data_IF_715593286936
#
_entry.id   IF_715593286936
#
_cell.length_a   1.000
_cell.length_b   1.000
_cell.length_c   1.000
_cell.angle_alpha   90.00
_cell.angle_beta   90.00
_cell.angle_gamma   90.00
#
_symmetry.space_group_name_H-M   'P 1'
#
loop_
_entity.id
_entity.type
_entity.pdbx_description
1 polymer ?
#
# COMPACT_ATOMS: atom_id res chain seq x y z
N UNK A 1 31.28 67.05 -16.57
CA UNK A 1 30.07 66.70 -17.14
C UNK A 1 29.01 65.78 -16.76
N UNK A 2 27.87 66.76 -16.59
CA UNK A 2 26.56 65.70 -16.50
C UNK A 2 26.36 65.47 -17.77
N UNK A 3 25.29 64.55 -18.00
CA UNK A 3 24.23 64.12 -19.21
C UNK A 3 23.64 62.89 -19.15
N UNK A 4 22.55 61.93 -18.43
CA UNK A 4 21.55 61.72 -18.71
C UNK A 4 20.88 61.71 -20.12
N UNK A 5 20.10 60.44 -20.18
CA UNK A 5 19.08 59.80 -21.42
C UNK A 5 19.42 58.28 -21.17
N UNK A 6 18.72 57.52 -20.20
CA UNK A 6 17.18 56.80 -20.39
C UNK A 6 17.32 56.03 -22.21
N UNK A 7 16.68 54.91 -21.97
CA UNK A 7 16.18 54.18 -23.13
C UNK A 7 15.94 52.97 -22.73
N UNK A 8 15.13 52.16 -21.85
CA UNK A 8 14.51 50.92 -21.79
C UNK A 8 14.19 50.00 -22.65
N UNK A 9 15.05 49.25 -23.10
CA UNK A 9 13.93 47.81 -23.82
C UNK A 9 14.89 46.46 -23.61
N UNK A 10 14.35 45.23 -22.89
CA UNK A 10 12.82 45.23 -23.08
C UNK A 10 12.74 43.65 -23.41
N UNK A 11 13.41 42.73 -21.76
CA UNK A 11 12.77 41.22 -22.32
C UNK A 11 12.68 41.01 -20.59
N UNK A 12 11.67 40.92 -20.08
CA UNK A 12 11.31 40.69 -18.64
C UNK A 12 10.26 39.21 -18.57
N UNK A 13 10.48 38.21 -18.60
CA UNK A 13 10.04 37.34 -18.36
C UNK A 13 9.13 37.22 -16.99
N UNK A 14 7.97 37.32 -17.25
CA UNK A 14 7.53 37.79 -15.58
C UNK A 14 7.13 36.01 -15.02
N UNK A 15 7.89 35.09 -14.28
CA UNK A 15 8.16 33.87 -13.71
C UNK A 15 6.51 34.81 -12.36
N UNK A 16 5.43 34.51 -12.53
CA UNK A 16 4.52 34.87 -11.73
C UNK A 16 4.61 33.30 -10.78
N UNK A 17 5.27 33.37 -9.48
CA UNK A 17 5.45 32.28 -8.50
C UNK A 17 3.96 32.21 -7.76
N UNK A 18 2.68 31.74 -8.22
CA UNK A 18 1.93 32.19 -7.07
C UNK A 18 2.35 30.76 -5.84
N UNK A 19 2.53 31.47 -4.65
CA UNK A 19 2.62 30.66 -4.11
C UNK A 19 1.23 30.52 -3.07
N UNK A 20 1.30 29.14 -3.01
CA UNK A 20 -0.43 28.63 -2.44
C UNK A 20 -0.19 28.01 -0.72
N UNK A 21 -0.72 28.65 -0.37
CA UNK A 21 -0.98 29.02 1.60
C UNK A 21 -1.63 27.42 1.40
N UNK A 22 -0.93 26.55 2.18
CA UNK A 22 -1.35 25.57 3.09
C UNK A 22 -1.91 25.89 4.14
N UNK A 23 -3.44 25.89 4.15
CA UNK A 23 -4.45 26.54 5.11
C UNK A 23 -5.15 24.70 5.74
N UNK A 24 -4.01 24.92 7.40
CA UNK A 24 -4.78 23.59 8.22
C UNK A 24 -6.28 24.32 9.07
N UNK A 25 -6.94 23.30 8.63
CA UNK A 25 -7.94 23.80 9.30
C UNK A 25 -9.33 24.10 9.68
N UNK A 26 -10.51 23.31 10.14
CA UNK A 26 -11.69 23.77 11.01
C UNK A 26 -12.99 23.37 10.13
N UNK A 27 -13.98 22.74 10.12
CA UNK A 27 -15.00 22.41 9.26
C UNK A 27 -15.79 23.82 9.00
N UNK A 28 -16.32 24.35 7.92
CA UNK A 28 -17.40 24.92 7.71
C UNK A 28 -17.53 24.22 6.05
N UNK A 29 -19.02 24.57 5.46
CA UNK A 29 -19.24 23.54 4.02
C UNK A 29 -18.74 24.90 2.73
N UNK A 30 -17.78 23.96 2.74
CA UNK A 30 -17.08 24.91 1.53
C UNK A 30 -17.64 25.22 -0.09
N UNK A 31 -17.79 26.25 -0.49
CA UNK A 31 -18.77 26.87 -1.90
C UNK A 31 -17.64 25.98 -2.99
N UNK A 32 -18.61 25.76 -3.86
CA UNK A 32 -17.81 25.26 -4.86
C UNK A 32 -16.75 26.49 -5.69
N UNK A 33 -15.41 26.00 -5.45
CA UNK A 33 -14.63 26.89 -6.44
C UNK A 33 -14.56 26.16 -7.85
N UNK A 34 -14.76 27.59 -8.45
CA UNK A 34 -15.13 27.65 -10.10
C UNK A 34 -12.89 27.79 -10.23
N UNK A 35 -12.62 27.18 -11.20
CA UNK A 35 -11.44 27.39 -11.84
C UNK A 35 -11.63 27.34 -13.21
N UNK A 36 -11.34 28.94 -13.55
CA UNK A 36 -11.54 28.81 -14.85
C UNK A 36 -10.21 29.38 -15.32
N UNK A 37 -9.42 28.26 -16.16
CA UNK A 37 -8.27 28.39 -16.77
C UNK A 37 -7.58 27.00 -16.21
N UNK A 38 -6.37 26.92 -17.75
CA UNK A 38 -5.62 25.86 -17.87
C UNK A 38 -4.67 25.62 -16.21
N UNK A 39 -4.56 24.64 -15.73
CA UNK A 39 -3.88 24.34 -14.31
C UNK A 39 -2.66 23.51 -14.51
N UNK A 40 -1.40 24.41 -14.12
CA UNK A 40 -0.26 23.83 -13.93
C UNK A 40 0.13 22.51 -13.21
N UNK A 41 0.81 21.69 -13.17
CA UNK A 41 1.04 20.37 -12.66
C UNK A 41 1.16 21.18 -10.94
N UNK A 42 0.18 21.35 -10.43
CA UNK A 42 -0.20 21.12 -9.11
C UNK A 42 -0.97 20.40 -8.72
N UNK A 43 -0.95 19.32 -7.54
CA UNK A 43 -2.00 18.40 -7.28
C UNK A 43 -3.40 19.37 -6.45
N UNK A 44 -4.94 19.25 -7.37
CA UNK A 44 -5.68 19.70 -6.57
C UNK A 44 -6.85 18.82 -6.08
N UNK A 45 -6.87 19.02 -4.70
CA UNK A 45 -7.40 18.13 -3.97
C UNK A 45 -8.85 18.98 -3.08
N UNK A 46 -9.73 18.18 -3.59
CA UNK A 46 -11.22 19.02 -2.80
C UNK A 46 -12.29 18.29 -3.13
N UNK A 47 -13.33 18.35 -2.35
CA UNK A 47 -14.62 18.32 -2.83
C UNK A 47 -15.31 19.19 -3.60
N UNK A 48 -15.86 18.51 -5.04
CA UNK A 48 -16.68 19.92 -5.98
C UNK A 48 -16.19 20.14 -6.65
N UNK A 49 -14.90 20.22 -7.60
CA UNK A 49 -14.18 20.74 -8.77
C UNK A 49 -14.90 20.93 -9.86
N UNK A 50 -15.36 21.63 -10.43
CA UNK A 50 -15.71 22.23 -11.77
C UNK A 50 -15.32 23.00 -12.68
N UNK A 51 -15.43 22.62 -14.06
CA UNK A 51 -14.79 23.66 -15.07
C UNK A 51 -14.82 22.64 -16.41
N UNK A 52 -14.75 23.53 -17.65
CA UNK A 52 -14.68 22.89 -19.02
C UNK A 52 -13.26 21.98 -19.36
N UNK A 53 -12.06 22.34 -18.90
CA UNK A 53 -11.04 21.46 -19.15
C UNK A 53 -10.50 21.82 -17.64
N UNK A 54 -10.28 20.00 -16.71
CA UNK A 54 -9.53 19.63 -15.85
C UNK A 54 -8.44 18.82 -16.36
N UNK A 55 -6.81 19.11 -16.35
CA UNK A 55 -5.56 18.78 -16.99
C UNK A 55 -4.99 18.65 -15.50
N UNK A 56 -3.96 17.39 -15.63
CA UNK A 56 -2.81 17.26 -14.35
C UNK A 56 -2.87 16.07 -13.85
N UNK A 57 -2.00 15.81 -13.02
CA UNK A 57 -1.23 14.79 -12.62
C UNK A 57 -1.76 14.36 -10.96
N UNK A 58 -2.06 13.87 -10.39
CA UNK A 58 -2.80 13.89 -9.01
C UNK A 58 -4.33 14.67 -8.82
N UNK A 59 -5.44 14.38 -9.06
CA UNK A 59 -6.25 15.11 -9.21
C UNK A 59 -7.01 13.48 -8.13
N UNK A 60 -7.41 14.74 -6.37
CA UNK A 60 -8.23 13.43 -5.94
C UNK A 60 -9.53 14.27 -5.61
N UNK A 61 -11.27 13.56 -5.39
CA UNK A 61 -11.72 14.44 -4.97
C UNK A 61 -13.15 13.98 -5.08
N UNK A 62 -14.41 13.76 -4.43
CA UNK A 62 -15.54 13.36 -4.55
C UNK A 62 -16.20 14.94 -5.29
N UNK A 63 -16.85 14.33 -6.58
CA UNK A 63 -17.77 15.13 -7.42
C UNK A 63 -16.92 16.09 -8.57
N UNK A 64 -15.91 15.90 -9.30
CA UNK A 64 -15.28 16.23 -10.43
C UNK A 64 -16.57 16.64 -11.33
N UNK A 65 -16.74 17.43 -12.06
CA UNK A 65 -17.56 17.39 -13.15
C UNK A 65 -16.73 18.52 -14.33
N UNK A 66 -17.02 17.97 -15.62
CA UNK A 66 -16.61 18.95 -16.50
C UNK A 66 -16.59 17.89 -18.31
N UNK A 67 -16.85 18.59 -19.46
CA UNK A 67 -16.56 18.31 -20.87
C UNK A 67 -15.09 18.60 -20.84
N UNK A 68 -14.43 17.37 -20.91
CA UNK A 68 -12.67 17.25 -21.04
C UNK A 68 -12.16 16.95 -19.67
N UNK A 69 -12.22 16.11 -18.97
CA UNK A 69 -11.33 15.92 -17.70
C UNK A 69 -10.29 14.61 -18.34
N UNK A 70 -9.11 14.63 -18.40
CA UNK A 70 -7.59 14.11 -18.56
C UNK A 70 -6.73 14.18 -18.31
N UNK A 71 -6.15 13.13 -17.89
CA UNK A 71 -4.56 13.13 -17.12
C UNK A 71 -4.39 11.65 -16.28
N UNK A 72 -3.15 11.35 -16.00
CA UNK A 72 -2.58 10.64 -15.34
C UNK A 72 -3.05 10.18 -13.88
N UNK A 73 -3.90 9.70 -13.23
CA UNK A 73 -4.17 9.70 -11.77
C UNK A 73 -5.12 10.35 -11.27
N UNK A 74 -6.36 10.67 -11.87
CA UNK A 74 -7.22 11.17 -11.71
C UNK A 74 -8.05 9.72 -11.15
N UNK A 75 -8.64 10.26 -9.80
CA UNK A 75 -9.00 9.18 -8.89
C UNK A 75 -10.07 9.67 -7.55
N UNK A 76 -11.55 8.92 -7.68
CA UNK A 76 -12.34 8.99 -6.53
C UNK A 76 -13.85 8.60 -6.62
N UNK A 77 -14.69 8.54 -5.64
CA UNK A 77 -15.90 8.57 -5.96
C UNK A 77 -16.83 9.65 -6.49
N UNK A 78 -17.47 9.28 -7.61
CA UNK A 78 -18.34 10.28 -8.35
C UNK A 78 -17.66 11.65 -9.34
N UNK A 79 -16.72 10.89 -10.06
CA UNK A 79 -15.80 11.42 -11.36
C UNK A 79 -16.74 11.49 -12.54
N UNK A 80 -18.08 12.09 -12.97
CA UNK A 80 -18.69 11.65 -14.50
C UNK A 80 -18.28 12.75 -15.73
N UNK A 81 -18.23 12.59 -16.73
CA UNK A 81 -18.14 13.44 -17.91
C UNK A 81 -18.43 13.16 -19.14
N UNK A 82 -19.37 13.44 -20.17
CA UNK A 82 -19.33 13.01 -21.57
C UNK A 82 -17.72 12.54 -22.85
N UNK A 83 -16.49 13.00 -22.17
CA UNK A 83 -15.68 13.06 -22.66
C UNK A 83 -14.36 12.08 -21.89
N UNK A 84 -14.64 11.56 -20.53
CA UNK A 84 -13.65 11.22 -19.73
C UNK A 84 -12.74 9.86 -20.69
N UNK A 85 -11.97 10.29 -21.40
CA UNK A 85 -10.70 9.48 -21.98
C UNK A 85 -9.26 9.60 -21.08
N UNK A 86 -9.71 8.65 -19.87
CA UNK A 86 -9.05 8.19 -18.77
C UNK A 86 -8.75 6.87 -19.38
N UNK A 87 -7.78 5.81 -20.11
CA UNK A 87 -7.25 4.86 -19.38
C UNK A 87 -7.75 4.56 -17.98
N UNK A 88 -8.96 4.40 -17.47
CA UNK A 88 -9.18 3.81 -16.00
C UNK A 88 -7.68 2.60 -15.86
N UNK A 89 -7.10 3.08 -15.75
CA UNK A 89 -5.75 1.49 -15.05
C UNK A 89 -6.33 2.27 -13.46
N UNK A 90 -7.94 0.95 -13.43
CA UNK A 90 -7.85 0.20 -12.21
C UNK A 90 -6.83 -0.60 -12.11
N UNK A 91 -6.23 -0.03 -11.12
CA UNK A 91 -5.58 -0.96 -10.60
C UNK A 91 -5.68 -2.08 -10.13
N UNK A 92 -6.12 -3.18 -10.40
CA UNK A 92 -6.79 -4.50 -10.36
C UNK A 92 -5.79 -4.69 -8.91
N UNK A 93 -6.58 -4.68 -8.47
CA UNK A 93 -6.33 -5.03 -7.12
C UNK A 93 -5.58 -6.58 -7.14
N UNK A 94 -4.10 -6.30 -7.54
CA UNK A 94 -3.42 -7.69 -7.86
C UNK A 94 -3.53 -8.25 -6.53
N UNK A 95 -4.48 -9.47 -6.73
CA UNK A 95 -4.84 -10.43 -5.85
C UNK A 95 -3.31 -11.55 -5.67
N UNK A 96 -3.13 -11.75 -4.78
CA UNK A 96 -1.85 -12.81 -4.41
C UNK A 96 -1.62 -13.88 -5.44
N UNK A 97 -0.22 -13.80 -5.62
CA UNK A 97 -0.50 -14.87 -7.15
C UNK A 97 -0.41 -15.95 -6.99
N UNK A 98 0.08 -17.21 -7.96
CA UNK A 98 -0.07 -18.54 -7.92
C UNK A 98 -0.20 -19.47 -7.09
N UNK A 99 -1.16 -19.71 -6.27
CA UNK A 99 -0.57 -20.44 -5.26
C UNK A 99 -0.37 -19.83 -3.91
N UNK A 100 -0.58 -18.77 -3.84
CA UNK A 100 -0.67 -17.57 -2.68
C UNK A 100 -1.90 -17.58 -2.51
N UNK A 101 -1.95 -17.22 -0.88
CA UNK A 101 -3.31 -16.21 -0.25
C UNK A 101 -3.09 -15.45 1.01
N UNK A 102 -4.06 -14.11 0.84
CA UNK A 102 -4.11 -13.86 2.16
C UNK A 102 -4.30 -14.83 3.25
N UNK A 103 -3.49 -14.43 4.42
CA UNK A 103 -3.48 -15.70 5.43
C UNK A 103 -4.80 -15.48 6.26
N UNK A 104 -5.62 -14.00 6.27
CA UNK A 104 -6.93 -13.20 6.98
C UNK A 104 -7.10 -12.60 6.04
N UNK A 105 -8.33 -11.88 5.34
CA UNK A 105 -9.27 -10.80 4.96
C UNK A 105 -8.25 -11.02 3.81
N UNK A 106 -8.22 -9.47 3.41
CA UNK A 106 -7.21 -9.19 2.12
C UNK A 106 -6.60 -8.33 2.82
N UNK A 107 -6.15 -7.46 1.07
CA UNK A 107 -5.26 -6.27 1.25
C UNK A 107 -5.74 -5.12 2.23
N UNK A 108 -7.08 -4.97 1.81
CA UNK A 108 -7.63 -3.51 2.55
C UNK A 108 -7.70 -3.28 4.04
N UNK A 109 -7.21 -4.96 4.94
CA UNK A 109 -6.81 -5.29 6.34
C UNK A 109 -5.68 -5.15 6.87
N UNK A 110 -4.49 -4.57 5.77
CA UNK A 110 -3.12 -4.02 6.71
C UNK A 110 -3.13 -2.45 7.14
N UNK A 111 -3.31 -3.32 8.67
CA UNK A 111 -3.17 -2.34 9.48
C UNK A 111 -1.17 -1.64 9.33
N UNK A 112 -0.45 -2.47 9.47
CA UNK A 112 1.37 -1.84 9.56
C UNK A 112 1.97 -3.14 8.58
N UNK A 113 2.69 -2.28 7.72
CA UNK A 113 3.61 -3.28 6.99
C UNK A 113 5.16 -2.96 7.91
N UNK A 114 6.02 -4.20 7.05
CA UNK A 114 7.27 -4.30 7.49
C UNK A 114 8.26 -3.14 7.63
N UNK A 115 8.66 -2.96 8.81
CA UNK A 115 9.82 -1.99 8.74
C UNK A 115 11.03 -3.16 9.64
N UNK A 116 12.10 -3.44 8.68
CA UNK A 116 13.10 -4.03 9.47
C UNK A 116 13.71 -3.30 10.45
N UNK A 117 14.00 -3.87 11.57
CA UNK A 117 15.13 -3.37 12.30
C UNK A 117 16.43 -2.95 12.02
N UNK A 118 17.06 -2.20 11.73
CA UNK A 118 18.48 -1.49 11.22
C UNK A 118 19.77 -2.59 11.89
N UNK A 119 19.80 -3.13 13.08
CA UNK A 119 19.83 -4.37 13.62
C UNK A 119 19.20 -5.19 13.96
N UNK A 120 19.71 -6.83 14.20
CA UNK A 120 18.90 -7.98 14.15
C UNK A 120 17.77 -7.92 15.72
N UNK A 121 18.17 -6.80 16.79
CA UNK A 121 17.90 -6.80 18.09
C UNK A 121 17.08 -5.38 18.10
N UNK A 122 17.50 -4.24 17.13
CA UNK A 122 16.86 -2.88 17.41
C UNK A 122 15.19 -2.82 17.34
N UNK A 123 14.35 -1.71 17.22
CA UNK A 123 13.16 -1.79 17.66
C UNK A 123 12.68 -1.54 15.51
N UNK A 124 11.68 -2.34 15.51
CA UNK A 124 11.41 -2.29 13.75
C UNK A 124 9.98 -3.38 14.06
N UNK A 125 9.42 -3.36 12.47
CA UNK A 125 8.36 -4.35 12.56
C UNK A 125 8.98 -5.40 11.60
N UNK A 126 8.83 -6.61 12.31
CA UNK A 126 9.65 -8.06 11.78
C UNK A 126 8.64 -9.04 11.54
N UNK A 127 7.55 -8.21 10.48
CA UNK A 127 6.28 -8.78 9.55
C UNK A 127 5.29 -7.79 9.16
N UNK A 128 3.77 -7.92 9.05
CA UNK A 128 2.97 -6.90 8.65
C UNK A 128 1.57 -7.24 9.84
N UNK A 129 0.64 -6.45 9.82
CA UNK A 129 -0.38 -6.57 10.84
C UNK A 129 -1.37 -6.38 10.24
N UNK A 130 -2.37 -7.58 10.04
CA UNK A 130 -3.49 -7.59 9.32
C UNK A 130 -4.91 -7.41 10.50
N UNK A 131 -5.65 -7.13 10.25
CA UNK A 131 -6.79 -6.79 10.92
C UNK A 131 -6.97 -8.11 11.03
N UNK A 132 -8.05 -8.80 12.19
CA UNK A 132 -8.91 -9.54 12.50
C UNK A 132 -9.40 -9.72 13.46
N UNK A 133 -10.43 -10.15 13.99
CA UNK A 133 -11.10 -10.33 15.49
C UNK A 133 -10.67 -11.72 15.87
N UNK A 134 -10.99 -11.96 17.23
CA UNK A 134 -10.09 -13.36 17.68
C UNK A 134 -11.16 -14.60 17.37
N UNK A 135 -10.93 -15.72 17.13
CA UNK A 135 -11.37 -16.54 16.32
C UNK A 135 -11.55 -16.39 14.77
N UNK A 136 -11.12 -15.52 14.21
CA UNK A 136 -10.99 -15.66 12.92
C UNK A 136 -9.56 -16.87 12.39
N UNK A 137 -10.39 -17.75 11.43
CA UNK A 137 -9.58 -18.55 11.12
C UNK A 137 -8.44 -17.94 10.19
N UNK A 138 -7.52 -18.30 10.61
CA UNK A 138 -6.05 -18.45 9.76
C UNK A 138 -5.71 -19.55 8.51
N UNK A 139 -5.21 -19.12 7.65
CA UNK A 139 -4.98 -20.31 6.77
C UNK A 139 -3.22 -19.51 6.15
N UNK A 140 -2.32 -20.61 5.51
CA UNK A 140 -1.58 -21.12 5.06
C UNK A 140 -1.44 -20.08 4.09
N UNK A 141 -0.36 -19.19 3.90
CA UNK A 141 -0.46 -18.03 2.73
C UNK A 141 0.31 -19.05 1.39
N UNK A 142 1.06 -19.83 1.47
CA UNK A 142 1.47 -20.66 0.75
C UNK A 142 1.76 -22.20 0.90
N UNK A 143 1.48 -23.19 -0.13
CA UNK A 143 2.35 -24.29 0.46
C UNK A 143 3.45 -24.61 1.20
N UNK A 144 3.42 -25.75 2.07
CA UNK A 144 4.36 -25.96 2.73
C UNK A 144 4.21 -27.06 3.67
N UNK A 145 5.24 -26.95 5.48
CA UNK A 145 5.07 -27.68 5.65
C UNK A 145 4.99 -27.14 7.04
N UNK A 146 3.67 -27.41 7.92
CA UNK A 146 3.90 -26.82 9.86
C UNK A 146 4.79 -27.30 10.72
N UNK A 147 6.10 -26.94 10.34
CA UNK A 147 7.32 -26.63 11.14
C UNK A 147 7.39 -27.01 12.90
N UNK A 148 6.25 -25.57 13.38
CA UNK A 148 6.30 -25.10 14.52
C UNK A 148 4.57 -24.82 14.79
N UNK A 149 4.52 -25.51 16.07
CA UNK A 149 3.18 -25.06 16.40
C UNK A 149 3.22 -24.84 18.62
N UNK A 150 2.88 -23.73 18.60
CA UNK A 150 3.52 -23.90 20.31
C UNK A 150 3.33 -22.40 20.87
N UNK A 151 3.83 -22.13 22.07
CA UNK A 151 3.54 -21.16 22.78
C UNK A 151 5.41 -20.52 22.81
N UNK A 152 5.88 -19.21 22.11
CA UNK A 152 6.71 -18.30 22.29
C UNK A 152 6.47 -17.19 23.01
N UNK A 153 7.13 -16.94 24.15
CA UNK A 153 7.06 -15.53 25.14
C UNK A 153 5.54 -15.74 25.36
N UNK A 154 4.72 -16.51 25.70
CA UNK A 154 3.31 -16.52 26.12
C UNK A 154 2.49 -16.28 24.98
N UNK A 155 2.67 -16.22 23.56
CA UNK A 155 1.88 -15.83 22.70
C UNK A 155 1.99 -17.43 21.89
N UNK A 156 0.93 -17.97 21.19
CA UNK A 156 0.89 -18.89 20.72
C UNK A 156 0.93 -18.85 19.01
N UNK A 157 2.19 -19.15 18.40
CA UNK A 157 2.70 -19.17 16.79
C UNK A 157 2.43 -20.34 16.35
N UNK A 158 2.29 -20.59 15.32
CA UNK A 158 2.38 -21.40 14.34
C UNK A 158 3.57 -20.98 13.31
N UNK A 159 4.30 -21.95 12.79
CA UNK A 159 5.68 -21.84 11.55
C UNK A 159 5.13 -22.71 10.38
N UNK A 160 5.22 -21.96 9.47
CA UNK A 160 5.10 -23.06 7.86
C UNK A 160 6.14 -23.00 7.66
N UNK A 161 7.05 -23.66 7.03
CA UNK A 161 8.11 -24.11 6.32
C UNK A 161 7.96 -24.49 4.46
N UNK A 162 8.07 -23.50 3.94
CA UNK A 162 8.09 -23.57 2.09
C UNK A 162 8.98 -24.55 1.74
N UNK A 163 9.57 -25.51 0.93
CA UNK A 163 10.08 -26.68 0.76
C UNK A 163 10.29 -26.24 -0.84
N UNK A 164 11.49 -26.01 -1.52
CA UNK A 164 11.73 -25.78 -2.29
C UNK A 164 11.70 -23.50 -3.01
N UNK A 165 11.61 -23.56 -1.86
CA UNK A 165 12.10 -21.93 -2.13
C UNK A 165 13.06 -21.19 -2.01
N UNK A 166 14.09 -22.29 -1.94
CA UNK A 166 15.62 -21.93 -1.91
C UNK A 166 16.37 -22.54 -0.57
N UNK A 167 17.69 -22.09 -1.03
CA UNK A 167 18.13 -22.43 0.70
C UNK A 167 19.21 -21.34 1.50
N UNK A 168 19.06 -21.15 3.33
CA UNK A 168 17.63 -21.69 3.17
C UNK A 168 16.23 -21.35 2.67
N UNK A 169 15.03 -22.78 3.69
CA UNK A 169 14.01 -22.20 2.99
C UNK A 169 13.28 -21.08 4.03
N UNK A 170 12.27 -20.42 2.89
CA UNK A 170 11.20 -19.54 3.64
C UNK A 170 10.96 -20.18 4.60
N UNK A 171 10.24 -19.18 5.65
CA UNK A 171 9.33 -19.68 6.60
C UNK A 171 8.19 -18.58 6.87
N UNK A 172 7.08 -18.58 7.09
CA UNK A 172 6.28 -18.29 6.98
C UNK A 172 5.62 -18.02 9.18
N UNK A 173 5.81 -17.50 9.74
CA UNK A 173 5.30 -17.17 11.21
C UNK A 173 3.79 -16.31 11.14
N UNK A 174 3.08 -16.84 12.19
CA UNK A 174 1.32 -16.84 12.56
C UNK A 174 1.45 -16.74 13.51
N UNK A 175 1.15 -15.48 14.33
CA UNK A 175 0.96 -15.14 15.47
C UNK A 175 -0.34 -14.07 15.71
N UNK A 176 -1.08 -13.96 16.91
CA UNK A 176 -1.55 -15.06 18.01
C UNK A 176 -2.24 -16.44 17.51
N UNK A 177 -1.65 -17.34 16.87
CA UNK A 177 -2.26 -18.10 16.25
C UNK A 177 -2.50 -19.20 17.11
N UNK A 178 -3.51 -19.85 18.02
CA UNK A 178 -3.66 -21.42 18.47
C UNK A 178 -3.98 -22.68 17.05
N UNK A 179 -2.83 -22.62 16.92
CA UNK A 179 -2.55 -24.21 16.01
C UNK A 179 -3.46 -25.11 15.87
N UNK A 180 -3.99 -25.79 14.41
CA UNK A 180 -5.36 -26.65 14.71
C UNK A 180 -4.87 -28.11 14.24
N UNK A 181 -3.28 -27.64 13.53
CA UNK A 181 -2.93 -28.46 12.64
C UNK A 181 -1.44 -29.60 13.36
N UNK A 182 -1.37 -30.58 13.33
CA UNK A 182 0.04 -31.26 13.97
C UNK A 182 1.10 -30.42 13.34
N UNK A 183 2.75 -30.88 14.12
CA UNK A 183 3.42 -30.46 13.33
C UNK A 183 3.67 -31.52 12.49
N UNK A 184 4.67 -31.20 11.18
CA UNK A 184 4.75 -31.94 10.24
C UNK A 184 3.82 -32.21 9.06
N UNK A 185 2.96 -31.58 9.61
CA UNK A 185 1.72 -31.90 8.16
C UNK A 185 2.19 -30.63 6.86
N UNK A 186 1.52 -31.82 5.68
CA UNK A 186 1.66 -30.96 4.61
C UNK A 186 0.41 -29.80 4.74
N UNK A 187 0.56 -28.42 3.92
CA UNK A 187 -0.67 -27.59 3.72
C UNK A 187 -0.47 -26.85 2.83
N UNK A 188 -1.95 -26.87 1.69
CA UNK A 188 -1.53 -26.43 0.62
C UNK A 188 -1.91 -24.58 0.90
N UNK A 189 -1.86 -23.65 -0.11
CA UNK A 189 -2.20 -22.26 0.22
C UNK A 189 -3.89 -21.99 0.49
N UNK A 190 -4.13 -21.40 1.36
CA UNK A 190 -5.60 -21.83 1.76
C UNK A 190 -6.45 -22.36 3.06
N UNK A 191 -5.66 -23.20 3.20
CA UNK A 191 -6.05 -24.93 4.27
C UNK A 191 -5.89 -23.67 5.74
N UNK A 192 -6.61 -23.63 6.47
CA UNK A 192 -6.60 -23.37 8.12
C UNK A 192 -5.53 -24.14 8.35
N UNK A 193 -4.64 -23.45 9.22
CA UNK A 193 -4.01 -23.57 10.77
C UNK A 193 -3.82 -23.80 11.62
N UNK A 194 -5.33 -22.80 11.93
CA UNK A 194 -5.17 -22.51 13.39
C UNK A 194 -6.24 -21.18 13.12
N UNK A 195 -6.59 -20.90 14.42
CA UNK A 195 -7.76 -19.72 14.86
C UNK A 195 -6.68 -18.45 15.76
N UNK A 196 -7.22 -16.91 15.04
CA UNK A 196 -6.15 -16.52 15.90
C UNK A 196 -7.20 -15.71 17.12
N UNK A 197 -5.89 -15.94 18.07
CA UNK A 197 -6.40 -15.63 19.79
C UNK A 197 -6.46 -14.22 19.51
N UNK A 198 -7.00 -13.30 20.91
CA UNK A 198 -7.10 -12.20 21.24
C UNK A 198 -5.36 -11.98 21.66
N UNK A 199 -4.83 -10.76 21.29
CA UNK A 199 -3.76 -10.43 21.68
C UNK A 199 -3.75 -8.79 22.50
N UNK A 200 -3.14 -8.46 23.82
CA UNK A 200 -3.80 -7.20 24.04
C UNK A 200 -2.13 -6.78 24.22
N UNK A 201 -2.05 -5.50 23.49
CA UNK A 201 -1.20 -4.39 23.04
C UNK A 201 0.02 -4.40 22.38
N UNK A 202 0.02 -5.40 20.64
CA UNK A 202 0.42 -4.89 20.22
C UNK A 202 -0.09 -4.36 18.76
N UNK A 203 -1.22 -4.42 18.85
CA UNK A 203 -1.85 -3.41 17.82
C UNK A 203 -3.07 -2.84 18.31
N UNK A 204 -3.63 -1.41 17.81
CA UNK A 204 -4.72 -0.77 18.45
C UNK A 204 -6.63 -1.43 18.40
N UNK A 205 -6.06 -2.43 17.47
CA UNK A 205 -7.50 -3.32 17.08
C UNK A 205 -6.75 -4.80 17.10
N UNK A 206 -7.46 -5.79 17.17
CA UNK A 206 -7.08 -7.13 17.29
C UNK A 206 -6.27 -7.71 15.46
N UNK A 207 -5.39 -8.20 15.80
CA UNK A 207 -4.65 -8.45 14.44
C UNK A 207 -3.93 -9.66 14.16
N UNK A 208 -3.65 -10.17 12.92
CA UNK A 208 -2.45 -11.40 12.81
C UNK A 208 -1.46 -10.81 12.58
N UNK A 209 0.07 -10.85 12.95
CA UNK A 209 1.07 -10.55 12.98
C UNK A 209 1.52 -11.32 11.74
N UNK A 210 1.88 -11.53 10.81
CA UNK A 210 2.00 -12.76 10.07
C UNK A 210 3.94 -11.95 9.47
N UNK A 211 4.31 -13.02 9.75
CA UNK A 211 6.45 -12.40 9.40
C UNK A 211 6.36 -13.68 8.01
N UNK A 212 7.67 -13.35 7.53
CA UNK A 212 8.38 -14.41 6.10
C UNK A 212 10.33 -14.06 7.08
N UNK A 213 10.40 -14.79 7.20
CA UNK A 213 11.82 -15.37 7.15
C UNK A 213 12.73 -16.23 6.38
N UNK A 214 14.13 -15.69 6.28
CA UNK A 214 14.82 -16.89 5.31
C UNK A 214 15.92 -16.59 6.50
N UNK A 215 16.24 -18.08 7.21
CA UNK A 215 17.12 -18.31 7.79
C UNK A 215 17.37 -17.62 9.19
N UNK A 216 18.01 -16.46 9.25
CA UNK A 216 17.92 -15.47 10.58
C UNK A 216 17.44 -14.50 10.27
N UNK A 217 17.18 -14.20 8.85
CA UNK A 217 17.06 -12.74 8.07
C UNK A 217 15.20 -12.50 7.82
N UNK A 218 14.76 -11.59 8.58
CA UNK A 218 13.31 -11.15 7.94
C UNK A 218 13.31 -10.28 7.05
N UNK A 219 11.95 -10.79 6.14
CA UNK A 219 11.33 -10.50 4.76
C UNK A 219 10.28 -9.64 4.79
N UNK A 220 10.13 -8.80 3.75
CA UNK A 220 8.53 -8.57 3.89
C UNK A 220 7.75 -9.65 3.24
N UNK A 221 6.47 -10.10 3.82
CA UNK A 221 6.01 -11.08 3.95
C UNK A 221 5.14 -10.85 2.42
N UNK A 222 4.47 -9.02 2.37
CA UNK A 222 3.96 -9.18 1.57
C UNK A 222 4.61 -9.97 -0.33
N UNK A 223 6.02 -9.66 -0.26
CA UNK A 223 6.63 -10.36 -1.28
C UNK A 223 6.40 -11.65 -1.90
N UNK A 224 5.79 -12.44 -0.63
CA UNK A 224 5.00 -13.69 -0.71
C UNK A 224 4.26 -13.85 -1.63
N UNK A 225 3.29 -12.75 -1.49
CA UNK A 225 1.88 -12.62 -1.91
C UNK A 225 2.27 -12.36 -3.58
N UNK A 226 3.31 -12.04 -4.26
CA UNK A 226 4.13 -11.66 -5.54
C UNK A 226 3.43 -10.16 -5.74
N UNK A 227 3.27 -9.52 -4.25
CA UNK A 227 3.76 -8.10 -4.80
C UNK A 227 4.80 -7.13 -4.79
N UNK A 228 6.35 -8.00 -4.49
CA UNK A 228 7.16 -7.87 -4.55
C UNK A 228 7.61 -6.89 -6.18
N UNK A 229 8.95 -5.92 -6.04
CA UNK A 229 8.74 -5.10 -7.24
C UNK A 229 9.46 -6.21 -8.60
N UNK A 230 9.04 -6.13 -9.57
CA UNK A 230 9.34 -7.50 -10.57
C UNK A 230 10.79 -6.92 -10.88
N UNK A 231 11.87 -7.78 -11.63
CA UNK A 231 13.17 -7.98 -11.39
C UNK A 231 12.92 -8.38 -12.79
N UNK A 232 13.85 -7.84 -13.80
CA UNK A 232 14.37 -8.44 -15.24
C UNK A 232 14.89 -9.10 -15.07
N UNK A 233 15.07 -10.49 -15.47
CA UNK A 233 15.69 -11.40 -15.45
C UNK A 233 16.77 -10.90 -16.59
N UNK A 234 18.39 -11.10 -15.77
CA UNK A 234 19.05 -10.93 -17.01
C UNK A 234 19.62 -12.02 -18.01
N UNK A 235 18.75 -12.14 -19.34
CA UNK A 235 19.29 -12.90 -20.09
C UNK A 235 20.71 -12.63 -20.23
N UNK A 236 21.24 -13.85 -20.49
CA UNK A 236 22.99 -13.62 -21.30
C UNK A 236 22.93 -13.05 -22.53
N UNK A 237 23.59 -12.48 -22.98
CA UNK A 237 23.61 -11.97 -24.45
C UNK A 237 23.88 -12.97 -25.63
N UNK A 238 23.12 -13.12 -26.36
CA UNK A 238 22.91 -14.36 -27.46
C UNK A 238 23.91 -14.36 -28.40
#
# INVERSE_FOLDING_TARGET
MRFRGVGLGGMRVALATVLAAVLLGGGSAAAPVGVAGAVVPAVVAGAGVRGAAVTGAGVAGAGVRGSGVSGAGVAGAGVSGAGVAGAVMRSAVVGPGPGRVWPVGDRSGLLRRFDPPPVRWAAGHRGVDLAAAPGTAVRAAAPGVVTFAGQVAGRPVVVVTHSGSGTPPLRTTYLPVAGSVPVGTGVAAGDTIGVLTGDRGHCPVDCLHWGLLRGDRYLDPLALLGSGRARLLPLDPA
#
